data_IF_679982839482
#
_entry.id   IF_679982839482
#
_cell.length_a   1.000
_cell.length_b   1.000
_cell.length_c   1.000
_cell.angle_alpha   90.00
_cell.angle_beta   90.00
_cell.angle_gamma   90.00
#
_symmetry.space_group_name_H-M   'P 1'
#
loop_
_entity.id
_entity.type
_entity.pdbx_description
1 polymer ?
#
# COMPACT_ATOMS: atom_id res chain seq x y z
N UNK A 1 -51.85 -77.42 1.17
CA UNK A 1 -51.38 -77.25 2.72
C UNK A 1 -50.29 -76.78 2.39
N UNK A 2 -49.58 -75.86 3.28
CA UNK A 2 -48.68 -74.98 3.50
C UNK A 2 -47.51 -74.87 2.27
N UNK A 3 -47.44 -73.69 1.66
CA UNK A 3 -46.18 -72.97 2.34
C UNK A 3 -45.27 -72.88 1.17
N UNK A 4 -44.07 -71.99 0.88
CA UNK A 4 -43.66 -70.73 1.17
C UNK A 4 -42.34 -70.13 0.34
N UNK A 5 -41.97 -68.97 -0.07
CA UNK A 5 -41.08 -68.93 -0.41
C UNK A 5 -39.83 -69.16 -1.31
N UNK A 6 -39.63 -68.23 -2.10
CA UNK A 6 -38.47 -67.18 -2.34
C UNK A 6 -37.80 -66.42 -3.38
N UNK A 7 -37.21 -64.87 -3.64
CA UNK A 7 -36.62 -64.47 -4.72
C UNK A 7 -37.11 -64.25 -5.37
N UNK A 8 -36.69 -62.91 -6.25
CA UNK A 8 -35.74 -62.08 -5.83
C UNK A 8 -36.68 -60.52 -6.24
N UNK A 9 -36.10 -59.75 -6.04
CA UNK A 9 -36.43 -57.99 -6.34
C UNK A 9 -35.36 -57.25 -6.78
N UNK A 10 -35.65 -56.92 -7.99
CA UNK A 10 -34.81 -55.64 -9.05
C UNK A 10 -34.29 -54.51 -8.02
N UNK A 11 -33.25 -54.07 -7.69
CA UNK A 11 -32.74 -52.87 -7.26
C UNK A 11 -33.42 -51.65 -8.46
N UNK A 12 -33.93 -50.46 -7.94
CA UNK A 12 -33.28 -49.03 -8.59
C UNK A 12 -31.81 -48.66 -7.81
N UNK A 13 -31.44 -48.34 -8.47
CA UNK A 13 -29.78 -47.85 -8.52
C UNK A 13 -30.71 -46.23 -8.25
N UNK A 14 -30.39 -45.08 -6.92
CA UNK A 14 -30.23 -44.04 -7.15
C UNK A 14 -28.72 -43.51 -6.59
N UNK A 15 -28.24 -42.57 -7.47
CA UNK A 15 -26.52 -42.24 -7.45
C UNK A 15 -27.34 -40.75 -7.06
N UNK A 16 -26.08 -40.92 -5.52
CA UNK A 16 -26.39 -39.44 -5.06
C UNK A 16 -24.74 -38.80 -5.02
N UNK A 17 -24.35 -38.02 -5.98
CA UNK A 17 -22.99 -37.69 -6.01
C UNK A 17 -22.67 -36.91 -4.74
N UNK A 18 -21.88 -36.41 -3.95
CA UNK A 18 -21.76 -35.80 -2.90
C UNK A 18 -20.46 -35.05 -3.05
N UNK A 19 -20.47 -33.63 -3.31
CA UNK A 19 -19.53 -32.60 -3.31
C UNK A 19 -19.50 -32.15 -2.20
N UNK A 20 -17.51 -32.87 -1.76
CA UNK A 20 -17.00 -32.74 -0.65
C UNK A 20 -16.03 -31.26 -1.20
N UNK A 21 -16.31 -29.72 -0.92
CA UNK A 21 -16.03 -28.89 -0.32
C UNK A 21 -14.44 -28.76 0.26
N UNK A 22 -12.90 -28.95 0.00
CA UNK A 22 -12.04 -28.44 0.98
C UNK A 22 -11.82 -26.74 1.12
N UNK A 23 -12.34 -26.63 2.55
CA UNK A 23 -12.08 -25.25 2.62
C UNK A 23 -10.73 -25.30 3.02
N UNK A 24 -10.06 -24.44 2.39
CA UNK A 24 -8.54 -23.62 2.43
C UNK A 24 -8.84 -22.80 3.46
N UNK A 25 -8.34 -23.14 4.38
CA UNK A 25 -8.13 -21.96 5.45
C UNK A 25 -7.13 -20.97 5.38
N UNK A 26 -7.28 -20.15 4.81
CA UNK A 26 -6.31 -18.79 4.71
C UNK A 26 -6.56 -18.37 6.01
N UNK A 27 -5.08 -18.74 7.16
CA UNK A 27 -4.49 -17.94 7.69
C UNK A 27 -4.12 -16.73 7.62
N UNK A 28 -5.23 -15.66 7.30
CA UNK A 28 -4.70 -13.69 6.92
C UNK A 28 -4.47 -13.55 8.27
N UNK A 29 -2.87 -13.80 8.39
CA UNK A 29 -2.08 -13.04 9.83
C UNK A 29 -2.50 -11.56 9.70
N UNK A 30 -3.68 -10.78 10.11
CA UNK A 30 -4.02 -9.35 10.30
C UNK A 30 -2.98 -8.47 11.18
N UNK A 31 -1.78 -8.07 9.96
CA UNK A 31 -1.33 -7.19 11.11
C UNK A 31 -1.86 -6.18 11.96
N UNK A 32 -2.56 -6.06 13.12
CA UNK A 32 -3.30 -4.91 13.10
C UNK A 32 -2.68 -3.25 12.85
N UNK A 33 -3.66 -3.06 12.25
CA UNK A 33 -3.45 -1.70 11.62
C UNK A 33 -3.02 -0.72 12.39
N UNK A 34 -1.79 0.19 11.98
CA UNK A 34 -1.44 1.25 13.47
C UNK A 34 -2.78 1.70 13.42
N UNK A 35 -2.45 2.52 14.79
CA UNK A 35 -3.14 3.75 15.05
C UNK A 35 -2.64 5.12 14.66
N UNK A 36 -3.69 5.71 13.82
CA UNK A 36 -2.93 7.01 13.29
C UNK A 36 -2.45 8.25 14.29
N UNK A 37 -2.61 7.83 15.79
CA UNK A 37 -1.36 8.61 16.74
C UNK A 37 -0.54 8.17 17.02
N UNK A 38 0.20 6.51 16.24
CA UNK A 38 1.58 6.18 16.15
C UNK A 38 1.71 6.54 14.34
N UNK A 39 1.98 7.61 14.56
CA UNK A 39 2.51 8.41 13.36
C UNK A 39 3.15 7.93 12.40
N UNK A 40 4.28 7.55 13.05
CA UNK A 40 5.40 6.79 12.50
C UNK A 40 5.16 5.14 11.93
N UNK A 41 4.57 4.49 12.70
CA UNK A 41 3.65 2.94 12.17
C UNK A 41 2.97 3.44 11.18
N UNK A 42 1.90 4.15 11.25
CA UNK A 42 1.00 4.61 9.97
C UNK A 42 1.44 4.65 8.96
N UNK A 43 2.64 5.76 8.79
CA UNK A 43 2.93 6.48 7.48
C UNK A 43 3.85 5.01 6.96
N UNK A 44 4.74 4.14 7.86
CA UNK A 44 5.31 3.15 7.54
C UNK A 44 4.11 1.62 6.97
N UNK A 45 2.91 1.68 7.41
CA UNK A 45 1.90 1.09 6.69
C UNK A 45 1.51 1.45 5.73
N UNK A 46 1.35 2.84 5.30
CA UNK A 46 0.69 2.99 4.03
C UNK A 46 1.87 2.89 2.64
N UNK A 47 2.62 3.14 3.50
CA UNK A 47 4.05 2.61 2.27
C UNK A 47 4.07 1.23 1.96
N UNK A 48 3.86 0.30 3.28
CA UNK A 48 3.82 -0.86 2.50
C UNK A 48 2.56 -1.50 2.18
N UNK A 49 1.52 -0.84 2.20
CA UNK A 49 0.42 -0.93 1.49
C UNK A 49 0.58 -0.40 0.34
N UNK A 50 1.56 0.11 -0.39
CA UNK A 50 1.27 0.95 -1.52
C UNK A 50 2.51 0.01 -2.13
N UNK A 51 3.10 -0.79 -1.68
CA UNK A 51 4.15 -1.94 -1.88
C UNK A 51 3.43 -3.44 -2.11
N UNK A 52 2.31 -3.33 -1.58
CA UNK A 52 1.61 -4.95 -1.53
C UNK A 52 0.31 -4.67 -2.76
N UNK A 53 0.01 -2.95 -3.07
CA UNK A 53 -0.84 -2.74 -4.12
C UNK A 53 0.24 -3.26 -5.28
N UNK A 54 1.64 -2.43 -5.59
CA UNK A 54 1.96 -3.29 -6.43
C UNK A 54 2.80 -4.47 -6.67
N UNK A 55 3.16 -4.61 -5.58
CA UNK A 55 3.44 -6.64 -5.64
C UNK A 55 1.93 -7.43 -6.63
N UNK A 56 0.73 -6.79 -6.01
CA UNK A 56 -0.62 -7.76 -6.38
C UNK A 56 -0.74 -7.07 -8.10
N UNK A 57 -0.84 -6.41 -8.10
CA UNK A 57 -1.70 -5.40 -9.42
C UNK A 57 -0.27 -4.73 -10.33
N UNK A 58 0.51 -4.43 -9.94
CA UNK A 58 1.98 -3.70 -11.02
C UNK A 58 2.15 -2.47 -10.41
N UNK A 59 3.09 -1.48 -11.38
CA UNK A 59 2.60 -0.63 -11.90
C UNK A 59 2.01 0.18 -12.08
N UNK A 60 1.11 0.03 -13.20
CA UNK A 60 0.20 0.54 -14.29
C UNK A 60 -1.06 0.69 -13.06
N UNK A 61 -1.76 -0.26 -12.28
CA UNK A 61 -3.05 -0.09 -11.32
C UNK A 61 -2.19 1.25 -10.01
N UNK A 62 -1.09 0.65 -9.47
CA UNK A 62 -0.53 1.43 -8.41
C UNK A 62 -0.34 2.87 -8.51
N UNK A 63 -0.18 3.12 -10.27
CA UNK A 63 0.03 4.40 -10.56
C UNK A 63 -1.08 5.38 -10.61
N UNK A 64 -2.43 4.45 -11.35
CA UNK A 64 -3.65 4.76 -10.90
C UNK A 64 -4.20 4.88 -9.93
N UNK A 65 -3.71 4.48 -9.04
CA UNK A 65 -3.92 4.27 -7.46
C UNK A 65 -3.50 5.78 -6.93
N UNK A 66 -2.37 5.93 -6.47
CA UNK A 66 -1.68 7.05 -6.69
C UNK A 66 -1.73 8.41 -6.93
N UNK A 67 -2.04 8.40 -8.49
CA UNK A 67 -2.48 9.69 -8.79
C UNK A 67 -4.01 10.08 -8.44
N UNK A 68 -4.62 9.12 -7.59
CA UNK A 68 -6.08 9.47 -7.37
C UNK A 68 -6.17 10.00 -6.03
N UNK A 69 -6.97 10.98 -6.03
CA UNK A 69 -7.36 11.81 -4.39
C UNK A 69 -7.62 10.27 -3.60
N UNK A 70 -7.94 9.27 -3.89
CA UNK A 70 -8.48 8.32 -3.21
C UNK A 70 -7.36 7.66 -2.33
N UNK A 71 -5.98 7.89 -2.77
CA UNK A 71 -4.80 7.37 -1.80
C UNK A 71 -4.15 8.47 -0.97
N UNK A 72 -5.02 8.99 -0.62
CA UNK A 72 -4.89 9.97 0.28
C UNK A 72 -5.62 9.80 1.13
N UNK A 73 -5.25 9.47 2.90
CA UNK A 73 -5.71 8.96 4.01
C UNK A 73 -5.25 10.05 5.01
N UNK A 74 -6.31 11.58 5.06
CA UNK A 74 -6.07 12.18 5.98
C UNK A 74 -4.43 13.10 5.26
N UNK A 75 -3.89 13.07 6.38
CA UNK A 75 -2.43 13.92 5.89
C UNK A 75 -1.50 12.91 5.07
N UNK A 76 -1.73 11.66 5.31
CA UNK A 76 -0.75 10.43 4.81
C UNK A 76 -1.52 9.77 3.17
N UNK A 77 -0.34 10.24 2.39
CA UNK A 77 -0.78 10.26 0.86
C UNK A 77 0.86 9.36 0.17
N UNK A 78 0.71 8.64 -0.25
CA UNK A 78 1.58 7.88 -1.03
C UNK A 78 2.32 8.54 -2.56
N UNK A 79 3.89 8.89 -2.90
CA UNK A 79 3.77 8.54 -3.66
C UNK A 79 5.11 7.92 -4.17
N UNK A 80 5.57 7.90 -5.75
CA UNK A 80 6.45 7.14 -6.35
C UNK A 80 7.73 7.44 -7.26
N UNK A 81 9.15 7.59 -6.62
CA UNK A 81 9.77 8.06 -7.52
C UNK A 81 9.93 6.52 -8.10
N UNK A 82 10.98 6.78 -9.71
CA UNK A 82 11.54 5.65 -10.26
C UNK A 82 12.68 6.06 -10.07
N UNK A 83 13.62 5.26 -10.95
CA UNK A 83 15.17 4.64 -10.91
C UNK A 83 15.74 5.88 -11.57
N UNK A 84 15.19 6.57 -12.21
CA UNK A 84 15.92 8.04 -12.47
C UNK A 84 15.67 9.45 -11.89
N UNK A 85 15.33 9.30 -10.81
CA UNK A 85 14.87 10.02 -9.53
C UNK A 85 13.57 10.67 -9.76
N UNK A 86 12.43 10.39 -11.00
CA UNK A 86 11.49 11.54 -11.09
C UNK A 86 10.38 10.70 -10.19
N UNK A 87 10.07 11.45 -9.71
CA UNK A 87 8.06 11.59 -8.84
C UNK A 87 7.69 11.01 -10.24
N UNK A 88 7.04 9.62 -10.29
CA UNK A 88 6.18 9.24 -10.90
C UNK A 88 4.56 8.86 -10.68
N UNK A 89 4.59 8.67 -9.17
CA UNK A 89 3.43 8.77 -8.63
C UNK A 89 3.24 9.98 -7.44
N UNK A 90 1.86 10.77 -7.59
CA UNK A 90 1.78 11.29 -6.87
C UNK A 90 0.19 12.15 -6.66
N UNK A 91 -0.85 12.28 -5.70
CA UNK A 91 -1.88 12.64 -6.07
C UNK A 91 -2.08 14.10 -6.28
N UNK A 92 -1.47 15.18 -6.27
CA UNK A 92 -1.15 16.75 -6.84
C UNK A 92 -0.69 16.34 -8.06
N UNK A 93 -1.10 16.51 -9.64
CA UNK A 93 -0.36 16.76 -10.56
C UNK A 93 0.71 17.24 -10.38
N UNK A 94 1.29 18.60 -9.73
CA UNK A 94 2.17 19.40 -10.00
C UNK A 94 3.63 18.78 -9.10
N UNK A 95 3.01 17.51 -8.82
CA UNK A 95 3.95 16.70 -8.24
C UNK A 95 4.81 15.83 -9.39
N UNK A 96 3.97 15.85 -10.37
CA UNK A 96 4.42 14.54 -11.36
C UNK A 96 5.21 14.87 -11.84
N UNK A 97 6.12 13.89 -12.61
CA UNK A 97 7.15 14.05 -13.39
C UNK A 97 8.11 15.49 -13.08
N UNK A 98 8.73 15.18 -11.24
CA UNK A 98 9.27 16.33 -10.58
C UNK A 98 10.51 16.01 -10.97
N UNK A 99 11.42 16.46 -10.87
CA UNK A 99 13.19 16.46 -11.20
C UNK A 99 13.81 16.08 -9.96
N UNK A 100 14.73 15.32 -9.47
CA UNK A 100 15.58 14.79 -8.54
C UNK A 100 15.78 16.38 -8.00
N UNK A 101 16.58 17.42 -9.19
CA UNK A 101 17.32 18.79 -8.43
C UNK A 101 16.40 19.33 -8.60
N UNK A 102 15.03 19.35 -8.19
CA UNK A 102 14.13 19.88 -8.00
C UNK A 102 13.38 19.93 -6.95
N UNK A 103 14.11 19.21 -5.86
CA UNK A 103 14.05 18.68 -3.88
C UNK A 103 14.88 19.42 -3.14
N UNK A 104 14.27 21.00 -3.20
CA UNK A 104 14.68 21.84 -2.90
C UNK A 104 13.79 22.57 -1.65
N UNK A 105 13.78 22.11 -0.50
CA UNK A 105 12.91 23.13 0.28
C UNK A 105 13.09 24.57 0.71
N UNK A 106 11.78 25.30 1.44
CA UNK A 106 12.12 26.67 1.48
C UNK A 106 12.75 27.17 2.44
N UNK A 107 13.65 26.11 3.29
CA UNK A 107 15.03 26.51 3.85
C UNK A 107 16.00 26.28 3.11
N UNK A 108 15.75 25.77 2.27
CA UNK A 108 17.35 25.41 1.11
C UNK A 108 17.96 24.26 1.25
N UNK A 109 16.82 23.78 1.78
CA UNK A 109 17.65 22.49 2.38
C UNK A 109 17.49 21.51 0.80
N UNK A 110 18.33 20.69 -0.13
CA UNK A 110 18.09 19.25 -0.80
C UNK A 110 17.94 18.37 -0.32
N UNK A 111 16.87 17.95 -0.38
CA UNK A 111 16.49 16.73 0.45
C UNK A 111 15.76 15.43 -0.91
N UNK A 112 16.65 16.01 -2.09
CA UNK A 112 16.58 14.57 -3.09
C UNK A 112 17.25 13.74 -3.39
N UNK A 113 18.93 14.42 -2.58
CA UNK A 113 19.57 12.82 -2.26
C UNK A 113 19.25 11.78 -1.37
N UNK A 114 18.80 12.57 0.18
CA UNK A 114 18.03 11.28 0.97
C UNK A 114 17.30 11.06 0.87
N UNK A 115 16.51 11.68 -0.09
CA UNK A 115 15.21 10.50 -0.59
C UNK A 115 15.57 9.36 -1.22
N UNK A 116 16.87 9.97 -2.46
CA UNK A 116 17.08 9.37 -3.45
C UNK A 116 18.46 7.91 -2.42
N UNK A 117 18.37 8.26 -1.54
CA UNK A 117 19.39 7.12 -0.49
C UNK A 117 18.85 6.16 -0.09
N UNK A 118 17.32 5.91 -0.44
CA UNK A 118 16.08 4.80 0.50
C UNK A 118 16.88 3.81 -0.10
N UNK A 119 16.80 2.60 1.28
CA UNK A 119 17.02 1.67 0.59
C UNK A 119 16.02 0.04 1.33
N UNK A 120 16.43 -0.57 0.40
CA UNK A 120 15.17 -1.53 1.12
C UNK A 120 14.54 -2.07 2.62
N UNK A 121 15.49 -1.42 3.61
CA UNK A 121 14.91 -0.98 4.44
C UNK A 121 14.20 -0.16 5.12
N UNK A 122 14.76 0.86 4.28
CA UNK A 122 14.21 1.82 4.27
C UNK A 122 14.48 2.92 4.61
N UNK A 123 14.04 4.74 4.97
CA UNK A 123 14.68 5.64 5.22
C UNK A 123 13.81 6.70 5.85
N UNK A 124 14.11 7.43 6.82
CA UNK A 124 13.66 8.55 7.57
C UNK A 124 13.75 9.56 6.63
N UNK A 125 13.48 10.95 5.92
CA UNK A 125 13.84 11.83 5.80
C UNK A 125 13.07 12.99 6.09
N UNK A 126 13.66 13.90 6.82
CA UNK A 126 12.72 15.26 7.64
C UNK A 126 12.86 16.47 6.30
N UNK A 127 11.66 16.85 5.95
CA UNK A 127 12.18 18.50 4.95
C UNK A 127 10.82 19.25 4.95
N UNK A 128 10.83 20.45 5.25
CA UNK A 128 9.74 21.22 4.71
C UNK A 128 8.87 21.31 3.25
N UNK A 129 7.94 20.73 3.33
CA UNK A 129 7.25 20.41 1.92
C UNK A 129 4.89 21.65 2.63
N UNK A 130 5.03 21.89 1.87
CA UNK A 130 3.29 21.88 1.29
C UNK A 130 2.73 21.04 1.93
N UNK A 131 1.63 21.16 3.57
CA UNK A 131 0.82 19.87 4.11
C UNK A 131 -0.40 20.39 2.85
N UNK A 132 -1.10 19.11 2.18
CA UNK A 132 -2.59 19.54 1.40
C UNK A 132 -3.29 20.09 2.61
N UNK A 133 -3.36 19.75 3.73
CA UNK A 133 -4.86 20.04 4.64
C UNK A 133 -4.65 21.16 4.75
N UNK A 134 -3.60 21.78 5.35
CA UNK A 134 -3.51 23.29 5.99
C UNK A 134 -3.20 24.20 4.52
N UNK A 135 -2.77 23.87 3.85
CA UNK A 135 -1.91 24.99 2.88
C UNK A 135 -0.73 25.82 3.13
N UNK A 136 -0.47 24.98 4.16
CA UNK A 136 0.75 25.97 4.96
C UNK A 136 2.10 24.87 4.18
N UNK A 137 3.32 25.72 4.21
CA UNK A 137 4.79 24.98 4.63
C UNK A 137 4.81 24.80 5.56
N UNK A 138 5.19 22.99 5.87
CA UNK A 138 5.33 22.35 6.84
C UNK A 138 6.26 21.34 7.01
N UNK A 139 6.99 21.25 8.40
CA UNK A 139 8.11 20.20 8.56
C UNK A 139 6.96 18.40 8.47
N UNK A 140 7.48 17.94 7.07
CA UNK A 140 7.61 16.55 6.44
C UNK A 140 8.39 15.58 7.22
N UNK A 141 7.85 14.10 7.67
CA UNK A 141 8.88 13.55 8.25
C UNK A 141 8.18 12.11 6.99
N UNK A 142 9.00 11.69 6.78
CA UNK A 142 8.93 10.92 5.29
C UNK A 142 9.59 9.67 5.68
N UNK A 143 8.88 8.28 5.11
CA UNK A 143 9.12 6.99 5.18
C UNK A 143 9.46 7.10 3.55
N UNK A 144 10.80 6.70 3.41
CA UNK A 144 11.02 6.00 1.99
C UNK A 144 11.51 4.53 2.05
N UNK A 145 10.93 3.78 0.77
CA UNK A 145 11.22 2.51 0.40
C UNK A 145 11.97 2.01 -0.41
N UNK A 146 12.67 1.46 -1.18
CA UNK A 146 13.46 0.92 -2.53
C UNK A 146 13.01 0.15 -2.54
N UNK A 147 12.12 -0.24 -3.52
CA UNK A 147 11.61 -1.99 -3.71
C UNK A 147 11.56 -1.65 -5.28
N UNK A 148 12.25 -2.89 -6.19
CA UNK A 148 12.21 -3.07 -7.71
C UNK A 148 13.10 -2.19 -8.26
N UNK A 149 13.17 -0.91 -7.98
CA UNK A 149 14.17 0.17 -8.73
C UNK A 149 13.15 1.08 -8.39
N UNK A 150 12.35 1.65 -7.52
CA UNK A 150 11.68 2.37 -7.39
C UNK A 150 11.71 2.62 -5.88
N UNK A 151 10.98 3.61 -5.45
CA UNK A 151 10.94 4.26 -4.00
C UNK A 151 10.08 4.64 -3.21
N UNK A 152 9.03 4.33 -2.97
CA UNK A 152 7.59 4.27 -2.19
C UNK A 152 7.74 4.88 -1.34
N UNK A 153 7.30 6.25 -0.82
CA UNK A 153 7.16 6.77 -0.05
C UNK A 153 5.51 7.66 0.60
N UNK A 154 5.86 8.36 1.74
CA UNK A 154 4.55 8.50 2.70
C UNK A 154 5.14 9.31 3.89
N UNK A 155 4.50 10.52 3.92
CA UNK A 155 4.70 11.11 5.34
C UNK A 155 3.67 11.58 6.56
N UNK A 156 4.30 12.16 7.58
CA UNK A 156 3.19 12.81 8.36
C UNK A 156 3.63 14.54 8.58
N UNK A 157 3.15 15.36 8.98
CA UNK A 157 3.57 16.54 9.22
C UNK A 157 3.69 17.02 10.44
N UNK A 158 4.76 17.68 11.60
CA UNK A 158 4.34 18.17 13.13
C UNK A 158 3.19 18.91 13.01
N UNK A 159 2.84 18.95 13.64
CA UNK A 159 1.69 19.86 14.71
C UNK A 159 2.18 20.96 14.78
N UNK A 160 2.12 22.50 14.81
CA UNK A 160 3.06 24.02 15.25
C UNK A 160 2.33 23.20 16.54
N UNK A 161 3.27 23.66 17.18
CA UNK A 161 3.87 23.61 18.68
C UNK A 161 2.44 24.55 19.57
N UNK A 162 1.41 24.19 20.09
CA UNK A 162 0.41 24.91 20.80
C UNK A 162 0.84 25.47 22.15
#
# INVERSE_FOLDING_TARGET
>A
MRKKSSSNRSLWVAVVAGLVATAVLLVVYGEDVPGRDDRDAYTRHIVDQTIELYKRDGLSATLDYVNSTDSIDGQWYPFIIDEDGYTVGHHNPRFRNRDPSERVDATGYFYGDDLLAATEYGLWVTYVILNPETGEEQREHTWAVLYDGLIFGSGWYEQPDS
#
